data_IF_111712138770
#
_entry.id   IF_111712138770
#
_cell.length_a   1.000
_cell.length_b   1.000
_cell.length_c   1.000
_cell.angle_alpha   90.00
_cell.angle_beta   90.00
_cell.angle_gamma   90.00
#
_symmetry.space_group_name_H-M   'P 1'
#
loop_
_entity.id
_entity.type
_entity.pdbx_description
1 polymer ?
#
# COMPACT_ATOMS: atom_id res chain seq x y z
N UNK A 1 -24.64 -14.48 3.62
CA UNK A 1 -23.73 -13.45 3.69
C UNK A 1 -23.91 -12.74 2.47
N UNK A 2 -23.64 -11.54 2.00
CA UNK A 2 -22.86 -11.20 1.29
C UNK A 2 -21.85 -9.95 1.43
N UNK A 3 -21.37 -9.37 0.19
CA UNK A 3 -20.16 -8.20 0.91
C UNK A 3 -20.47 -6.95 -0.85
N UNK A 4 -19.73 -5.80 -0.01
CA UNK A 4 -19.59 -4.94 -1.38
C UNK A 4 -18.38 -3.98 -0.82
N UNK A 5 -17.50 -3.38 -1.93
CA UNK A 5 -16.72 -3.02 -1.39
C UNK A 5 -16.69 -1.60 -0.65
N UNK A 6 -15.80 -1.56 0.37
CA UNK A 6 -16.21 -0.22 1.06
C UNK A 6 -15.60 1.20 1.11
N UNK A 7 -14.80 0.91 -0.96
CA UNK A 7 -13.43 2.22 -1.22
C UNK A 7 -13.12 3.17 0.01
N UNK A 8 -12.55 2.48 1.02
CA UNK A 8 -11.63 3.05 2.00
C UNK A 8 -9.99 3.19 1.16
N UNK A 9 -9.60 4.22 1.56
CA UNK A 9 -7.98 4.32 1.22
C UNK A 9 -7.05 4.05 2.08
N UNK A 10 -6.26 2.54 1.36
CA UNK A 10 -5.62 2.19 2.04
C UNK A 10 -4.14 1.85 1.15
N UNK A 11 -4.05 2.77 0.38
CA UNK A 11 -2.53 2.70 -0.53
C UNK A 11 -2.00 4.12 -0.45
N UNK A 12 -0.76 4.60 0.01
CA UNK A 12 0.25 5.72 -0.39
C UNK A 12 1.73 5.56 -0.97
N UNK A 13 1.69 6.16 -1.69
CA UNK A 13 3.43 6.06 -2.53
C UNK A 13 3.90 7.51 -1.38
N UNK A 14 4.94 6.82 -1.97
CA UNK A 14 6.33 7.54 -1.18
C UNK A 14 7.29 8.18 -1.71
N UNK A 15 7.43 8.73 -1.72
CA UNK A 15 9.10 9.52 -2.97
C UNK A 15 10.45 8.77 -1.92
N UNK A 16 11.00 8.36 -2.33
CA UNK A 16 12.48 7.77 -1.78
C UNK A 16 13.60 8.07 -2.22
N UNK A 17 14.30 8.86 -1.22
CA UNK A 17 15.71 9.57 -1.82
C UNK A 17 16.76 8.48 -1.71
N UNK A 18 16.86 7.98 -3.30
CA UNK A 18 17.92 6.67 -3.89
C UNK A 18 19.35 7.54 -3.83
N UNK A 19 20.32 6.48 -2.99
CA UNK A 19 21.57 6.51 -3.25
C UNK A 19 22.03 4.84 -3.84
N UNK A 20 22.56 4.77 -4.99
CA UNK A 20 23.18 3.49 -5.30
C UNK A 20 21.49 2.44 -4.82
N UNK A 21 22.38 1.53 -4.02
CA UNK A 21 21.47 0.05 -3.11
C UNK A 21 20.86 0.60 -2.28
N UNK A 22 21.11 2.10 -1.68
CA UNK A 22 20.63 2.35 -0.56
C UNK A 22 19.16 3.63 -0.84
N UNK A 23 18.23 4.04 0.37
CA UNK A 23 17.74 5.05 0.13
C UNK A 23 18.06 5.59 1.67
N UNK A 24 17.59 7.13 1.95
CA UNK A 24 17.88 7.76 2.94
C UNK A 24 16.50 7.90 3.78
N UNK A 25 16.50 7.49 5.21
CA UNK A 25 16.11 7.64 6.07
C UNK A 25 16.19 8.03 7.60
N UNK A 26 15.57 9.30 8.12
CA UNK A 26 16.03 9.89 9.19
C UNK A 26 17.18 10.59 9.79
N UNK A 27 17.95 10.80 8.08
CA UNK A 27 19.35 11.00 8.15
C UNK A 27 20.38 10.31 8.15
N UNK A 28 20.10 8.75 8.05
CA UNK A 28 20.78 7.95 7.85
C UNK A 28 20.64 6.85 6.16
N UNK A 29 21.77 6.03 5.83
CA UNK A 29 21.66 5.65 4.48
C UNK A 29 21.01 4.20 4.87
N UNK A 30 20.17 3.51 4.43
CA UNK A 30 19.59 2.21 4.78
C UNK A 30 19.65 1.46 3.61
N UNK A 31 20.02 0.29 3.38
CA UNK A 31 20.10 -0.55 2.13
C UNK A 31 18.56 -1.27 1.82
N UNK A 32 18.34 -1.28 0.17
CA UNK A 32 17.48 -1.30 0.17
C UNK A 32 17.21 -3.17 -0.36
N UNK A 33 16.00 -3.68 0.22
CA UNK A 33 15.56 -5.05 -0.03
C UNK A 33 15.75 -5.26 -1.49
N UNK A 34 16.37 -6.68 -2.18
CA UNK A 34 16.36 -6.71 -3.43
C UNK A 34 15.87 -8.51 -3.31
N UNK A 35 14.77 -8.53 -3.81
CA UNK A 35 14.34 -9.77 -4.41
C UNK A 35 14.08 -10.48 -5.77
N UNK A 36 15.03 -11.03 -6.36
CA UNK A 36 14.86 -11.49 -7.72
C UNK A 36 14.02 -12.45 -8.12
N UNK A 37 13.36 -12.07 -8.98
CA UNK A 37 12.31 -12.57 -9.39
C UNK A 37 11.94 -13.57 -10.49
N UNK A 38 12.10 -15.18 -11.04
CA UNK A 38 12.43 -15.77 -12.60
C UNK A 38 10.81 -15.92 -12.93
N UNK A 39 10.82 -15.55 -14.56
CA UNK A 39 9.23 -15.86 -14.85
C UNK A 39 9.04 -16.74 -15.84
N UNK A 40 8.55 -17.91 -16.06
CA UNK A 40 8.91 -18.99 -16.99
C UNK A 40 8.11 -18.28 -18.11
N UNK A 41 8.17 -18.53 -19.09
CA UNK A 41 7.62 -18.31 -20.54
C UNK A 41 7.75 -19.37 -21.71
N UNK A 42 6.12 -19.79 -21.65
CA UNK A 42 5.92 -21.17 -22.53
C UNK A 42 5.95 -20.66 -23.80
N UNK A 43 7.67 -21.36 -24.33
CA UNK A 43 7.85 -20.93 -25.74
C UNK A 43 8.57 -19.99 -25.94
N UNK A 44 9.15 -19.52 -24.97
CA UNK A 44 10.54 -18.08 -25.01
C UNK A 44 11.45 -18.22 -23.71
N UNK A 45 12.35 -17.36 -23.99
CA UNK A 45 13.61 -17.74 -22.51
C UNK A 45 12.70 -16.87 -21.09
N UNK A 46 13.10 -17.79 -20.24
CA UNK A 46 13.03 -16.86 -18.87
C UNK A 46 12.85 -15.33 -18.88
N UNK A 47 12.43 -14.61 -18.05
CA UNK A 47 12.23 -13.35 -17.64
C UNK A 47 12.46 -13.41 -16.53
N UNK A 48 14.04 -12.55 -16.16
CA UNK A 48 14.11 -12.72 -14.55
C UNK A 48 13.97 -10.48 -14.59
N UNK A 49 13.75 -10.25 -13.28
CA UNK A 49 13.87 -8.89 -13.00
C UNK A 49 14.09 -9.00 -11.16
N UNK A 50 14.67 -7.64 -10.60
CA UNK A 50 14.94 -7.64 -9.73
C UNK A 50 14.12 -6.60 -8.86
N UNK A 51 13.15 -7.22 -8.09
CA UNK A 51 12.04 -6.27 -7.33
C UNK A 51 12.76 -5.36 -6.01
N UNK A 52 13.15 -4.23 -5.74
CA UNK A 52 13.57 -3.66 -5.08
C UNK A 52 12.70 -3.13 -3.82
N UNK A 53 12.49 -2.66 -2.69
CA UNK A 53 11.94 -2.59 -1.79
C UNK A 53 12.48 -1.11 -0.25
N UNK A 54 11.82 -0.48 -0.23
CA UNK A 54 12.49 0.29 0.92
C UNK A 54 10.77 -0.45 2.24
N UNK A 55 11.45 0.17 3.27
CA UNK A 55 10.49 0.10 4.56
C UNK A 55 8.89 0.10 4.14
N UNK A 56 8.47 1.36 2.93
CA UNK A 56 7.54 1.61 2.69
C UNK A 56 6.80 0.70 1.82
N UNK A 57 7.96 -0.40 0.92
CA UNK A 57 7.37 -1.48 0.32
C UNK A 57 7.94 -1.45 -1.08
N UNK A 58 7.21 -1.87 -2.80
CA UNK A 58 8.13 -2.47 -3.40
C UNK A 58 8.40 -0.68 -4.12
N UNK A 59 9.30 -0.37 -5.10
CA UNK A 59 9.87 0.25 -6.14
C UNK A 59 8.95 0.05 -7.04
N UNK A 60 7.94 1.15 -7.42
CA UNK A 60 6.93 1.12 -8.67
C UNK A 60 7.38 2.15 -9.51
N UNK A 61 8.55 2.97 -9.93
CA UNK A 61 9.02 3.99 -10.60
C UNK A 61 8.80 3.39 -12.12
N UNK A 62 9.12 2.14 -12.34
CA UNK A 62 9.59 2.12 -13.73
C UNK A 62 8.05 1.32 -13.84
N UNK A 63 7.13 1.26 -14.06
CA UNK A 63 5.97 0.73 -14.04
C UNK A 63 5.07 1.46 -14.82
N UNK A 64 5.00 2.60 -14.81
CA UNK A 64 3.88 3.69 -15.33
C UNK A 64 4.96 4.83 -15.78
N UNK A 65 4.24 5.36 -16.42
CA UNK A 65 5.30 7.17 -17.25
C UNK A 65 5.29 7.78 -16.36
N UNK A 66 3.88 7.60 -15.40
CA UNK A 66 3.92 8.94 -14.76
C UNK A 66 4.31 8.72 -13.15
N UNK A 67 4.66 7.53 -12.30
CA UNK A 67 5.57 7.22 -11.43
C UNK A 67 6.96 7.45 -12.25
N UNK A 68 7.63 7.09 -12.99
CA UNK A 68 8.79 7.77 -13.58
C UNK A 68 8.73 8.92 -13.69
N UNK A 69 7.75 9.87 -13.87
CA UNK A 69 7.95 11.32 -14.00
C UNK A 69 7.89 11.78 -12.67
N UNK A 70 7.00 11.77 -11.60
CA UNK A 70 7.81 11.75 -10.47
C UNK A 70 8.87 11.29 -9.77
N UNK A 71 9.15 10.08 -10.28
CA UNK A 71 10.84 10.20 -9.55
C UNK A 71 11.66 11.08 -10.51
N UNK A 72 11.91 11.52 -11.72
CA UNK A 72 12.52 11.72 -12.64
C UNK A 72 12.79 13.20 -12.24
N UNK A 73 11.47 14.35 -11.86
CA UNK A 73 10.98 15.73 -11.51
C UNK A 73 9.99 15.64 -10.53
N UNK A 74 10.47 15.59 -9.13
CA UNK A 74 9.64 15.35 -7.64
C UNK A 74 9.45 16.67 -7.90
N UNK A 75 9.63 17.61 -8.15
CA UNK A 75 9.61 19.41 -8.05
C UNK A 75 8.36 19.37 -9.04
N UNK A 76 8.70 19.19 -10.02
CA UNK A 76 7.40 19.74 -11.20
C UNK A 76 6.48 18.61 -11.26
N UNK A 77 6.84 16.74 -11.18
CA UNK A 77 6.41 16.02 -11.22
C UNK A 77 4.67 15.67 -12.11
N UNK A 78 5.19 15.38 -13.31
CA UNK A 78 4.43 15.07 -14.65
C UNK A 78 2.81 15.94 -14.19
N UNK A 79 3.09 16.92 -15.41
CA UNK A 79 1.13 17.14 -15.40
C UNK A 79 0.33 17.48 -14.88
N UNK A 80 0.51 18.56 -14.88
CA UNK A 80 -0.51 20.00 -14.24
C UNK A 80 -0.94 19.70 -12.90
N UNK A 81 -0.62 18.63 -11.76
CA UNK A 81 0.04 18.81 -10.58
C UNK A 81 1.44 18.95 -9.85
N UNK A 82 1.48 20.03 -9.16
CA UNK A 82 2.26 20.08 -8.67
C UNK A 82 2.17 19.19 -7.72
N UNK A 83 2.94 18.76 -6.99
CA UNK A 83 3.49 17.47 -5.94
C UNK A 83 3.49 18.54 -4.76
N UNK A 84 2.92 19.21 -4.33
CA UNK A 84 3.51 20.07 -2.64
C UNK A 84 3.80 18.28 -2.03
N UNK A 85 4.72 17.70 -1.83
CA UNK A 85 5.29 17.56 -0.56
C UNK A 85 4.34 17.84 0.65
N UNK A 86 3.80 16.70 1.15
CA UNK A 86 3.19 17.37 2.28
C UNK A 86 3.53 17.84 3.52
N UNK A 87 4.82 18.75 3.31
CA UNK A 87 5.11 19.37 3.73
C UNK A 87 4.76 20.97 3.86
N UNK A 88 3.57 20.48 4.81
CA UNK A 88 2.62 22.08 4.71
C UNK A 88 3.42 23.40 5.56
N UNK A 89 5.01 23.68 5.03
CA UNK A 89 5.78 24.87 5.37
C UNK A 89 6.62 25.19 4.00
N UNK A 90 6.54 23.66 2.85
CA UNK A 90 6.84 25.05 1.48
C UNK A 90 8.39 24.28 1.65
N UNK A 91 9.06 23.49 2.71
CA UNK A 91 10.07 22.56 2.66
C UNK A 91 10.41 21.88 0.90
N UNK A 92 11.70 22.63 0.18
CA UNK A 92 12.08 22.25 -0.44
C UNK A 92 12.61 20.64 -0.65
N UNK A 93 12.50 19.97 -1.75
CA UNK A 93 12.94 18.87 -2.04
C UNK A 93 14.30 18.68 -2.04
N UNK A 94 14.89 17.81 -0.88
CA UNK A 94 16.70 18.04 -1.20
C UNK A 94 17.22 17.45 -2.58
N UNK A 95 17.77 17.69 -2.85
CA UNK A 95 18.35 17.62 -4.16
C UNK A 95 19.08 15.94 -4.34
N UNK A 96 18.70 15.48 -5.03
CA UNK A 96 19.17 13.74 -5.12
C UNK A 96 18.59 12.80 -6.38
N UNK A 97 19.14 11.35 -6.72
CA UNK A 97 18.05 10.49 -7.16
C UNK A 97 17.12 10.52 -6.25
N UNK A 98 15.90 10.03 -6.93
CA UNK A 98 14.71 9.51 -6.25
C UNK A 98 13.87 8.52 -6.99
N UNK A 99 12.88 7.26 -6.13
CA UNK A 99 12.09 6.49 -6.92
C UNK A 99 10.86 6.33 -6.21
N UNK A 100 9.79 5.98 -7.02
CA UNK A 100 8.19 6.01 -5.81
C UNK A 100 8.45 3.99 -5.42
N UNK A 101 7.98 4.38 -4.17
CA UNK A 101 7.66 3.10 -3.58
C UNK A 101 6.02 3.15 -3.04
N UNK A 102 5.26 1.90 -3.25
CA UNK A 102 3.96 1.90 -2.88
C UNK A 102 3.75 1.02 -1.44
N UNK A 103 3.08 1.82 -0.92
CA UNK A 103 2.53 1.52 0.48
C UNK A 103 1.08 1.27 0.21
N UNK A 104 0.97 -0.35 0.77
CA UNK A 104 -0.66 -0.66 0.09
C UNK A 104 -0.83 -1.93 1.52
N UNK A 105 -2.00 -1.99 2.24
CA UNK A 105 -2.32 -2.76 3.50
C UNK A 105 -2.53 -4.22 2.14
N UNK A 106 -2.74 -4.17 1.35
CA UNK A 106 -2.91 -5.59 0.51
C UNK A 106 -1.19 -6.38 0.16
N UNK A 107 0.14 -5.49 0.59
CA UNK A 107 1.52 -5.93 0.67
C UNK A 107 1.19 -6.79 1.90
N UNK A 108 0.76 -6.14 2.89
CA UNK A 108 0.97 -7.03 3.98
C UNK A 108 0.58 -8.86 4.16
N UNK A 109 1.45 -9.33 5.03
CA UNK A 109 0.80 -11.08 4.96
C UNK A 109 -0.49 -10.90 6.08
N UNK A 110 -1.82 -11.73 5.74
CA UNK A 110 -3.14 -11.00 6.38
C UNK A 110 -3.70 -12.46 6.59
N UNK A 111 -5.50 -12.36 7.20
CA UNK A 111 -5.77 -13.58 7.31
C UNK A 111 -6.90 -13.48 6.64
N UNK A 112 -7.02 -12.70 5.76
CA UNK A 112 -8.68 -12.94 4.95
C UNK A 112 -8.81 -14.08 4.03
N UNK A 113 -7.92 -15.13 3.80
CA UNK A 113 -8.38 -16.02 3.45
C UNK A 113 -9.03 -16.82 4.35
N UNK A 114 -8.47 -16.98 5.14
CA UNK A 114 -9.36 -17.56 6.75
C UNK A 114 -10.81 -17.55 7.25
N UNK A 115 -10.40 -16.17 6.72
CA UNK A 115 -12.02 -15.08 6.97
C UNK A 115 -12.72 -16.05 5.93
N UNK A 116 -12.89 -15.91 4.68
CA UNK A 116 -13.69 -16.18 4.13
C UNK A 116 -13.85 -17.87 4.08
N UNK A 117 -13.49 -18.86 4.88
CA UNK A 117 -13.77 -20.25 5.02
C UNK A 117 -14.39 -19.91 6.58
N UNK A 118 -14.15 -18.91 6.84
CA UNK A 118 -14.69 -18.97 8.35
C UNK A 118 -16.20 -18.49 8.12
N UNK A 119 -16.52 -17.40 7.42
CA UNK A 119 -17.34 -16.92 7.22
C UNK A 119 -18.42 -18.08 6.81
N UNK A 120 -17.70 -18.39 5.37
CA UNK A 120 -19.25 -19.52 5.04
C UNK A 120 -19.58 -20.96 6.20
N UNK A 121 -19.00 -21.07 7.39
CA UNK A 121 -18.94 -21.93 8.22
C UNK A 121 -20.05 -21.17 9.82
N UNK A 122 -20.06 -19.96 9.88
CA UNK A 122 -20.70 -19.66 10.77
C UNK A 122 -22.40 -19.51 10.36
N UNK A 123 -22.93 -19.99 11.96
CA UNK A 123 -24.12 -20.36 11.87
C UNK A 123 -24.97 -18.99 12.74
N UNK A 124 -24.08 -18.30 13.21
CA UNK A 124 -25.29 -17.02 13.64
C UNK A 124 -24.41 -15.60 13.64
N UNK A 125 -24.79 -14.52 13.96
CA UNK A 125 -24.44 -13.31 13.86
C UNK A 125 -22.87 -13.22 14.81
N UNK A 126 -22.63 -13.92 15.75
CA UNK A 126 -21.76 -13.95 16.72
C UNK A 126 -20.22 -14.40 16.30
N UNK A 127 -20.82 -15.76 15.21
CA UNK A 127 -19.76 -16.50 14.68
C UNK A 127 -19.48 -15.65 13.28
N UNK A 128 -20.31 -14.92 12.56
CA UNK A 128 -20.19 -14.24 11.39
C UNK A 128 -19.66 -12.84 11.53
N UNK A 129 -19.47 -12.19 12.69
CA UNK A 129 -18.57 -11.46 13.48
C UNK A 129 -17.30 -11.80 13.61
N UNK A 130 -17.14 -12.84 14.52
CA UNK A 130 -15.86 -13.52 14.77
C UNK A 130 -14.82 -13.62 13.40
N UNK A 131 -15.22 -14.31 12.56
CA UNK A 131 -14.99 -14.48 10.98
C UNK A 131 -14.49 -13.34 10.39
N UNK A 132 -15.61 -12.37 10.04
CA UNK A 132 -15.17 -11.12 9.88
C UNK A 132 -14.33 -10.38 10.65
N UNK A 133 -13.67 -10.40 11.46
CA UNK A 133 -12.17 -9.79 12.66
C UNK A 133 -11.05 -10.62 11.75
N UNK A 134 -11.53 -11.81 11.14
CA UNK A 134 -9.96 -12.05 10.34
C UNK A 134 -9.94 -11.26 9.23
N UNK A 135 -10.91 -10.31 8.29
CA UNK A 135 -10.67 -10.03 7.05
C UNK A 135 -9.89 -8.76 7.30
N UNK A 136 -8.81 -9.22 6.57
CA UNK A 136 -7.54 -7.80 6.53
C UNK A 136 -7.77 -6.59 4.97
N UNK A 137 -7.90 -7.55 4.34
CA UNK A 137 -8.06 -6.79 2.66
C UNK A 137 -8.82 -7.32 1.78
N UNK A 138 -9.49 -6.55 0.81
CA UNK A 138 -9.61 -4.85 0.89
C UNK A 138 -10.65 -4.89 1.67
N UNK A 139 -10.85 -3.63 1.84
CA UNK A 139 -12.00 -3.03 3.42
C UNK A 139 -13.27 -3.77 2.34
N UNK A 140 -14.46 -4.07 3.21
CA UNK A 140 -15.68 -4.28 2.46
C UNK A 140 -16.82 -4.01 3.53
N UNK A 141 -17.71 -3.77 3.15
CA UNK A 141 -19.05 -4.21 3.56
C UNK A 141 -19.72 -5.17 3.65
N UNK A 142 -19.76 -6.07 4.91
CA UNK A 142 -20.26 -7.58 4.69
C UNK A 142 -22.03 -7.36 5.75
N UNK A 143 -22.73 -7.91 4.92
CA UNK A 143 -24.11 -7.97 5.24
C UNK A 143 -23.99 -9.24 6.00
N UNK A 144 -24.74 -9.37 7.04
CA UNK A 144 -25.74 -10.52 7.46
C UNK A 144 -27.17 -10.88 7.69
N UNK A 145 -27.57 -11.77 7.36
CA UNK A 145 -29.26 -12.25 7.16
C UNK A 145 -29.05 -13.94 7.72
N UNK A 146 -30.19 -13.96 8.67
CA UNK A 146 -30.45 -15.69 8.74
C UNK A 146 -32.28 -15.74 8.82
N UNK A 147 -32.00 -17.11 8.89
CA UNK A 147 -34.11 -18.02 8.83
C UNK A 147 -34.35 -17.44 9.66
N UNK A 148 -34.40 -16.66 10.98
CA UNK A 148 -34.72 -16.30 12.45
C UNK A 148 -34.97 -14.92 12.24
N UNK A 149 -34.69 -13.80 11.23
CA UNK A 149 -34.90 -12.70 10.60
C UNK A 149 -34.31 -12.25 11.04
N UNK A 150 -32.82 -12.01 11.55
CA UNK A 150 -32.04 -11.38 12.44
C UNK A 150 -31.03 -10.89 11.41
N UNK A 151 -30.89 -9.10 10.63
CA UNK A 151 -29.96 -8.94 10.19
C UNK A 151 -28.59 -8.44 10.66
N UNK A 152 -27.76 -7.86 9.97
CA UNK A 152 -25.83 -7.72 10.89
C UNK A 152 -25.48 -6.89 9.54
N UNK A 153 -24.64 -6.39 9.84
CA UNK A 153 -23.82 -5.29 9.25
C UNK A 153 -22.14 -5.19 10.31
N UNK A 154 -21.23 -5.28 9.33
CA UNK A 154 -19.65 -5.59 9.74
C UNK A 154 -19.06 -4.58 8.68
N UNK A 155 -18.13 -3.86 9.03
CA UNK A 155 -17.12 -3.09 8.01
C UNK A 155 -15.47 -3.44 8.37
N UNK A 156 -15.37 -4.51 7.90
CA UNK A 156 -13.55 -4.97 8.22
C UNK A 156 -12.82 -4.33 7.01
N UNK A 157 -11.39 -4.75 7.34
CA UNK A 157 -10.67 -4.08 6.66
C UNK A 157 -9.50 -3.72 7.58
N UNK A 158 -8.42 -3.39 7.62
CA UNK A 158 -7.53 -2.71 7.60
C UNK A 158 -7.21 -1.36 6.82
N UNK A 159 -7.51 -0.59 7.94
CA UNK A 159 -7.01 1.11 7.07
C UNK A 159 -5.92 1.97 8.04
N UNK A 160 -4.70 2.44 7.00
CA UNK A 160 -3.85 3.10 7.88
C UNK A 160 -4.45 3.97 8.50
N UNK A 161 -3.77 4.11 9.62
CA UNK A 161 -3.08 5.52 10.51
C UNK A 161 -1.81 6.14 9.76
N UNK A 162 -2.40 7.11 9.30
CA UNK A 162 -1.09 8.15 8.84
C UNK A 162 -0.40 8.88 10.04
N UNK A 163 0.94 8.80 9.86
CA UNK A 163 1.43 9.80 10.85
C UNK A 163 1.13 11.44 9.94
N UNK A 164 2.00 12.06 9.81
CA UNK A 164 1.91 13.49 8.99
C UNK A 164 1.67 12.64 7.51
N UNK A 165 0.98 13.92 6.84
CA UNK A 165 0.06 13.89 6.22
C UNK A 165 -1.26 13.52 5.69
N UNK A 166 -1.69 13.37 4.49
CA UNK A 166 -3.11 12.60 4.75
C UNK A 166 -3.11 11.61 3.28
N UNK A 167 -1.69 11.37 2.49
CA UNK A 167 -1.89 10.24 1.62
C UNK A 167 -2.31 10.70 -0.09
N UNK A 168 -3.09 11.73 -0.16
CA UNK A 168 -3.40 12.56 -1.13
C UNK A 168 -2.22 12.39 -2.27
N UNK A 169 -1.08 12.72 -1.54
CA UNK A 169 0.10 12.90 -2.57
C UNK A 169 1.20 12.19 -1.57
N UNK A 170 2.38 11.90 -3.01
CA UNK A 170 3.39 10.74 -2.44
C UNK A 170 4.29 11.32 -1.27
N UNK A 171 4.57 11.40 0.13
CA UNK A 171 5.00 11.11 1.08
C UNK A 171 6.46 11.33 0.95
N UNK A 172 6.88 12.76 1.87
CA UNK A 172 8.06 12.26 2.03
C UNK A 172 9.17 10.90 2.81
N UNK A 173 9.41 10.17 1.80
CA UNK A 173 10.08 8.80 2.31
C UNK A 173 11.19 8.60 3.06
N UNK A 174 11.81 9.84 2.87
CA UNK A 174 13.03 9.81 4.17
C UNK A 174 13.01 10.44 5.29
N UNK A 175 11.52 10.78 5.67
CA UNK A 175 10.87 11.06 7.01
C UNK A 175 10.20 9.99 7.83
N UNK A 176 10.49 9.14 8.60
CA UNK A 176 9.60 8.52 9.40
C UNK A 176 8.24 9.21 10.31
N UNK A 177 8.22 10.77 10.01
CA UNK A 177 7.26 11.20 10.68
C UNK A 177 5.96 10.77 9.71
N UNK A 178 6.06 10.47 8.30
CA UNK A 178 5.29 10.37 7.80
C UNK A 178 4.48 8.74 7.40
N UNK A 179 4.84 8.35 8.44
CA UNK A 179 4.98 6.34 8.08
C UNK A 179 3.32 6.10 8.71
N UNK A 180 3.18 5.40 7.92
CA UNK A 180 1.86 4.55 8.57
C UNK A 180 2.21 3.73 10.21
N UNK A 181 1.06 4.58 11.11
CA UNK A 181 1.29 3.84 12.87
C UNK A 181 0.67 2.36 12.79
#
# INVERSE_FOLDING_TARGET
WGFTNLTADVTDLYLEKIDGDAYWRDGALVPLETRTETFRVAGGDDVTIDVRSTVHGPIVSGLTDDFTAIADDPATGSTDAVVPLGTGDGASIPPGEYAVSLRWTALDVGTTASAIFALNTATDFAGFRAAASLFDVPAQNLIYADRAGNIGYQSPGKLPIRGAGDGTMPQPGWDSAYDWQ
#
